data_IF_401893016993
#
_entry.id   IF_401893016993
#
_cell.length_a   1.000
_cell.length_b   1.000
_cell.length_c   1.000
_cell.angle_alpha   90.00
_cell.angle_beta   90.00
_cell.angle_gamma   90.00
#
_symmetry.space_group_name_H-M   'P 1'
#
loop_
_entity.id
_entity.type
_entity.pdbx_description
1 polymer ?
#
# COMPACT_ATOMS: atom_id res chain seq x y z
N UNK A 1 7.72 -38.18 39.15
CA UNK A 1 9.00 -37.85 38.92
C UNK A 1 8.92 -36.39 38.16
N UNK A 2 9.27 -35.93 37.87
CA UNK A 2 10.96 -34.26 38.48
C UNK A 2 11.45 -34.44 37.58
N UNK A 3 11.65 -33.88 36.88
CA UNK A 3 12.63 -33.16 36.10
C UNK A 3 11.89 -31.67 35.69
N UNK A 4 12.39 -30.88 36.38
CA UNK A 4 12.67 -29.70 36.39
C UNK A 4 13.58 -28.73 35.81
N UNK A 5 13.97 -28.89 34.29
CA UNK A 5 15.12 -28.38 33.58
C UNK A 5 15.13 -26.55 33.65
N UNK A 6 15.85 -26.15 34.55
CA UNK A 6 16.22 -24.61 34.59
C UNK A 6 17.49 -24.48 33.83
N UNK A 7 17.12 -23.73 32.39
CA UNK A 7 18.82 -23.10 32.03
C UNK A 7 18.77 -21.88 31.26
N UNK A 8 18.70 -20.22 32.51
CA UNK A 8 19.85 -19.64 31.90
C UNK A 8 19.53 -19.43 30.52
N UNK A 9 19.48 -18.36 30.13
CA UNK A 9 20.01 -17.25 30.61
C UNK A 9 20.87 -16.57 29.73
N UNK A 10 20.78 -16.44 28.67
CA UNK A 10 21.77 -15.52 27.40
C UNK A 10 21.13 -14.33 26.66
N UNK A 11 21.55 -13.72 27.48
CA UNK A 11 21.18 -12.16 27.17
C UNK A 11 22.30 -11.57 25.84
N UNK A 12 21.41 -11.81 24.57
CA UNK A 12 21.88 -11.43 23.46
C UNK A 12 22.11 -9.67 23.41
N UNK A 13 23.24 -8.86 23.73
CA UNK A 13 23.30 -7.37 23.71
C UNK A 13 23.35 -7.16 22.17
N UNK A 14 22.13 -7.12 21.26
CA UNK A 14 22.31 -6.50 20.07
C UNK A 14 22.98 -4.70 20.37
N UNK A 15 24.06 -4.80 19.76
CA UNK A 15 24.60 -3.56 19.33
C UNK A 15 23.68 -2.94 18.13
N UNK A 16 23.09 -2.19 18.15
CA UNK A 16 21.95 -1.72 17.32
C UNK A 16 22.94 -0.37 16.95
N UNK A 17 24.04 -0.46 16.09
CA UNK A 17 24.31 0.54 15.22
C UNK A 17 23.13 0.97 14.74
N UNK A 18 22.94 2.58 15.75
CA UNK A 18 22.40 3.70 15.60
C UNK A 18 23.69 4.19 14.10
N UNK A 19 22.73 4.41 13.04
CA UNK A 19 23.23 4.94 11.50
C UNK A 19 23.60 6.25 12.03
N UNK A 20 24.86 7.00 12.32
CA UNK A 20 25.08 8.26 11.61
C UNK A 20 24.13 8.85 11.05
N UNK A 21 23.45 10.31 11.55
CA UNK A 21 22.82 11.15 11.15
C UNK A 21 23.72 11.47 10.44
N UNK A 22 23.45 11.59 9.13
CA UNK A 22 24.47 12.24 8.04
C UNK A 22 23.46 13.55 8.39
N UNK A 23 23.43 14.67 8.91
CA UNK A 23 22.95 16.19 8.91
C UNK A 23 23.34 16.60 7.92
N UNK A 24 23.75 16.17 7.04
CA UNK A 24 23.28 16.61 5.61
C UNK A 24 21.94 17.31 4.61
N UNK A 25 21.01 18.41 5.55
CA UNK A 25 19.96 18.04 5.05
C UNK A 25 19.46 18.44 3.28
N UNK A 26 18.56 17.62 2.77
CA UNK A 26 18.09 17.12 1.86
C UNK A 26 17.64 15.64 1.73
N UNK A 27 16.18 15.63 1.79
CA UNK A 27 15.41 15.03 1.68
C UNK A 27 15.82 14.11 0.80
N UNK A 28 15.07 12.68 -0.08
CA UNK A 28 15.50 12.18 -1.47
C UNK A 28 15.40 12.97 -2.43
N UNK A 29 15.92 12.54 -3.67
CA UNK A 29 15.43 13.31 -4.77
C UNK A 29 13.78 12.66 -4.73
N UNK A 30 13.44 13.19 -5.77
CA UNK A 30 11.77 13.22 -6.25
C UNK A 30 11.49 11.77 -7.28
N UNK A 31 13.41 11.42 -8.26
CA UNK A 31 13.28 10.59 -8.39
C UNK A 31 13.24 9.14 -7.63
N UNK A 32 14.67 9.17 -6.76
CA UNK A 32 14.64 7.97 -6.05
C UNK A 32 13.46 7.75 -5.07
N UNK A 33 12.22 8.91 -4.66
CA UNK A 33 11.29 8.88 -3.76
C UNK A 33 9.99 7.77 -5.19
N UNK A 34 9.79 8.29 -6.33
CA UNK A 34 9.19 7.73 -7.07
C UNK A 34 9.30 6.76 -7.35
N UNK A 35 10.64 6.50 -7.62
CA UNK A 35 11.04 4.82 -7.51
C UNK A 35 10.86 4.13 -6.81
N UNK A 36 10.81 4.42 -5.56
CA UNK A 36 10.57 3.67 -4.51
C UNK A 36 9.30 3.49 -4.02
N UNK A 37 8.45 4.34 -3.64
CA UNK A 37 6.67 4.32 -4.09
C UNK A 37 6.20 3.72 -5.29
N UNK A 38 6.68 3.54 -6.47
CA UNK A 38 6.00 2.93 -7.41
C UNK A 38 6.35 1.30 -7.61
N UNK A 39 7.37 1.48 -7.07
CA UNK A 39 8.01 -0.02 -6.80
C UNK A 39 7.09 -1.25 -5.77
N UNK A 40 6.56 -0.39 -4.58
CA UNK A 40 5.60 -0.74 -3.49
C UNK A 40 4.11 -1.10 -4.30
N UNK A 41 3.79 0.33 -5.01
CA UNK A 41 1.97 0.23 -5.79
C UNK A 41 2.35 -1.09 -6.78
N UNK A 42 3.19 -1.13 -7.84
CA UNK A 42 3.63 -2.49 -8.37
C UNK A 42 3.47 -3.65 -7.75
N UNK A 43 4.09 -4.25 -6.90
CA UNK A 43 4.02 -4.93 -6.14
C UNK A 43 2.21 -5.33 -5.60
N UNK A 44 2.21 -4.51 -4.82
CA UNK A 44 0.63 -4.92 -4.17
C UNK A 44 -0.25 -4.87 -5.56
N UNK A 45 -0.03 -4.05 -6.92
CA UNK A 45 -1.25 -4.02 -7.94
C UNK A 45 -1.06 -5.37 -8.26
N UNK A 46 0.05 -5.93 -8.72
CA UNK A 46 0.58 -7.39 -9.32
C UNK A 46 -0.57 -8.65 -8.32
N UNK A 47 -0.42 -8.40 -7.16
CA UNK A 47 -1.36 -9.10 -6.46
C UNK A 47 -2.97 -9.25 -6.25
N UNK A 48 -3.25 -7.84 -6.75
CA UNK A 48 -4.81 -7.28 -7.20
C UNK A 48 -4.94 -8.20 -8.27
N UNK A 49 -4.45 -7.67 -9.23
CA UNK A 49 -4.82 -8.22 -10.44
C UNK A 49 -4.58 -9.00 -11.00
N UNK A 50 -3.82 -9.96 -10.47
CA UNK A 50 -3.63 -11.69 -10.12
C UNK A 50 -4.84 -12.14 -9.92
N UNK A 51 -5.69 -11.51 -8.62
CA UNK A 51 -6.55 -12.31 -8.14
C UNK A 51 -7.75 -12.34 -8.97
N UNK A 52 -7.87 -10.61 -9.08
CA UNK A 52 -9.03 -10.42 -10.06
C UNK A 52 -8.85 -11.08 -11.27
N UNK A 53 -7.91 -11.24 -11.69
CA UNK A 53 -7.73 -12.15 -13.13
C UNK A 53 -8.30 -13.59 -12.94
N UNK A 54 -7.78 -14.11 -12.25
CA UNK A 54 -8.51 -15.62 -11.78
C UNK A 54 -10.14 -15.35 -12.01
N UNK A 55 -10.68 -14.51 -11.05
CA UNK A 55 -12.31 -14.12 -10.92
C UNK A 55 -12.58 -14.14 -12.55
N UNK A 56 -11.73 -13.34 -13.11
CA UNK A 56 -12.73 -12.66 -14.67
C UNK A 56 -11.75 -13.85 -15.85
N UNK A 57 -11.23 -15.00 -15.24
CA UNK A 57 -10.71 -16.28 -16.32
C UNK A 57 -12.07 -16.93 -17.27
N UNK A 58 -13.30 -16.43 -16.29
CA UNK A 58 -14.47 -16.81 -17.27
C UNK A 58 -14.68 -16.18 -18.59
N UNK A 59 -14.67 -15.31 -19.15
CA UNK A 59 -14.86 -13.58 -19.97
C UNK A 59 -16.16 -13.37 -19.14
N UNK A 60 -16.77 -13.73 -17.74
CA UNK A 60 -17.91 -13.11 -16.87
C UNK A 60 -17.79 -12.34 -16.15
N UNK A 61 -17.98 -11.06 -15.62
CA UNK A 61 -18.40 -10.59 -14.40
C UNK A 61 -18.52 -11.68 -13.29
N UNK A 62 -18.15 -11.48 -12.31
CA UNK A 62 -18.48 -12.26 -11.25
C UNK A 62 -19.49 -11.62 -10.77
N UNK A 63 -20.31 -12.45 -10.16
CA UNK A 63 -21.31 -12.12 -9.35
C UNK A 63 -21.10 -11.16 -7.80
N UNK A 64 -22.37 -10.36 -7.60
CA UNK A 64 -22.07 -9.80 -6.16
C UNK A 64 -21.18 -10.12 -5.05
N UNK A 65 -21.55 -11.55 -5.20
CA UNK A 65 -21.36 -12.12 -3.89
C UNK A 65 -19.42 -12.37 -4.25
N UNK A 66 -19.36 -13.27 -5.31
CA UNK A 66 -17.64 -13.22 -5.82
C UNK A 66 -16.98 -12.26 -5.91
N UNK A 67 -17.36 -10.82 -6.47
CA UNK A 67 -16.86 -9.77 -6.16
C UNK A 67 -16.63 -9.09 -4.69
N UNK A 68 -17.70 -9.58 -3.97
CA UNK A 68 -17.86 -9.06 -2.59
C UNK A 68 -16.14 -9.91 -1.89
N UNK A 69 -16.40 -10.65 -1.89
CA UNK A 69 -15.16 -11.63 -1.65
C UNK A 69 -13.66 -11.41 -1.98
N UNK A 70 -13.72 -10.98 -3.36
CA UNK A 70 -12.24 -10.77 -4.11
C UNK A 70 -12.20 -9.18 -3.00
N UNK A 71 -12.97 -8.31 -2.93
CA UNK A 71 -13.00 -7.36 -2.63
C UNK A 71 -12.24 -7.20 -0.70
N UNK A 72 -12.97 -8.26 0.07
CA UNK A 72 -12.49 -8.42 1.37
C UNK A 72 -11.83 -9.27 1.59
N UNK A 73 -11.28 -10.26 0.45
CA UNK A 73 -10.01 -11.16 0.80
C UNK A 73 -8.77 -10.76 0.69
N UNK A 74 -9.24 -9.86 -0.73
CA UNK A 74 -7.36 -9.52 -2.18
C UNK A 74 -7.68 -8.21 -1.65
N UNK A 75 -8.68 -7.23 -2.27
CA UNK A 75 -8.14 -5.60 -2.95
C UNK A 75 -8.01 -5.13 -0.89
N UNK A 76 -9.18 -5.29 -0.06
CA UNK A 76 -9.10 -4.42 1.08
C UNK A 76 -7.41 -4.30 1.61
N UNK A 77 -7.40 -5.86 1.61
CA UNK A 77 -5.83 -6.35 2.36
C UNK A 77 -4.66 -5.69 1.96
N UNK A 78 -4.84 -5.78 0.11
CA UNK A 78 -3.42 -5.58 -0.53
C UNK A 78 -3.15 -3.83 -0.37
N UNK A 79 -4.65 -3.14 -0.41
CA UNK A 79 -4.37 -1.71 -0.18
C UNK A 79 -4.13 -1.12 0.76
N UNK A 80 -4.62 -1.71 2.12
CA UNK A 80 -4.06 -1.83 3.15
C UNK A 80 -2.41 -1.55 3.34
N UNK A 81 -2.23 -2.89 2.86
CA UNK A 81 -0.71 -3.19 3.11
C UNK A 81 0.19 -2.15 2.02
N UNK A 82 -0.02 -2.01 0.96
CA UNK A 82 0.33 -0.72 -0.10
C UNK A 82 0.44 0.58 0.83
N UNK A 83 -0.85 0.96 1.45
CA UNK A 83 -0.61 2.51 2.28
C UNK A 83 -0.01 1.99 3.65
N UNK A 84 0.35 0.74 4.07
CA UNK A 84 0.73 0.83 5.66
C UNK A 84 2.87 1.22 4.66
N UNK A 85 2.92 0.31 3.68
CA UNK A 85 4.36 0.47 2.98
C UNK A 85 4.84 2.03 2.64
N UNK A 86 3.83 2.60 1.87
CA UNK A 86 4.07 4.18 1.32
C UNK A 86 4.44 4.99 2.47
N UNK A 87 3.80 4.48 3.43
CA UNK A 87 4.04 5.65 4.79
C UNK A 87 5.33 5.46 5.16
N UNK A 88 6.01 4.11 5.30
CA UNK A 88 7.31 3.92 5.67
C UNK A 88 8.33 4.80 4.57
N UNK A 89 8.35 5.40 3.13
CA UNK A 89 8.69 6.23 2.19
C UNK A 89 9.07 7.72 2.69
N UNK A 90 10.24 8.05 2.79
CA UNK A 90 10.62 9.25 3.28
C UNK A 90 9.87 10.39 1.76
N UNK A 91 9.02 11.31 1.66
CA UNK A 91 8.38 12.01 0.01
C UNK A 91 9.74 13.15 0.20
N UNK A 92 10.11 13.18 -1.16
CA UNK A 92 10.79 14.86 -1.41
C UNK A 92 10.40 15.39 -1.08
N UNK A 93 11.09 16.60 -0.49
CA UNK A 93 10.30 17.67 -0.15
C UNK A 93 9.51 18.72 -1.50
N UNK A 94 9.83 18.23 -2.43
CA UNK A 94 8.74 19.40 -3.25
C UNK A 94 7.65 18.36 -3.70
N UNK A 95 6.94 17.08 -2.90
CA UNK A 95 6.38 16.45 -3.50
C UNK A 95 5.27 16.15 -2.21
N UNK A 96 5.93 16.29 -0.55
CA UNK A 96 5.89 16.19 0.17
C UNK A 96 4.05 16.37 0.89
N UNK A 97 3.44 17.26 0.81
CA UNK A 97 2.13 17.91 0.82
C UNK A 97 1.44 16.84 0.04
N UNK A 98 1.77 16.73 -1.38
CA UNK A 98 0.53 16.13 -2.02
C UNK A 98 0.63 14.92 -1.81
N UNK A 99 1.86 14.14 -1.79
CA UNK A 99 2.03 12.82 -1.16
C UNK A 99 1.13 11.80 -0.18
N UNK A 100 1.55 13.39 1.07
CA UNK A 100 0.42 12.71 2.12
C UNK A 100 -0.68 12.97 2.18
N UNK A 101 -1.27 14.06 0.90
CA UNK A 101 -2.81 13.85 0.67
C UNK A 101 -2.94 12.59 -0.18
N UNK A 102 -2.06 11.69 -1.04
CA UNK A 102 -2.39 10.50 -1.57
C UNK A 102 -2.51 9.58 -0.55
N UNK A 103 -2.27 9.46 1.02
CA UNK A 103 -2.14 8.52 1.66
C UNK A 103 -3.43 8.97 2.52
N UNK A 104 -3.88 9.86 2.67
CA UNK A 104 -4.92 10.51 3.40
C UNK A 104 -6.59 10.18 2.62
N UNK A 105 -6.20 10.38 1.47
CA UNK A 105 -7.45 9.85 0.15
C UNK A 105 -7.61 8.54 0.37
N UNK A 106 -6.30 7.91 -0.02
CA UNK A 106 -6.15 6.08 0.09
C UNK A 106 -6.72 5.51 0.82
N UNK A 107 -6.62 6.19 2.46
CA UNK A 107 -6.91 5.29 3.39
C UNK A 107 -8.71 5.56 3.48
N UNK A 108 -8.94 6.89 3.06
CA UNK A 108 -10.65 7.28 2.92
C UNK A 108 -11.15 5.85 1.76
N UNK A 109 -10.61 6.02 0.46
CA UNK A 109 -11.22 4.78 -0.06
C UNK A 109 -10.78 3.50 0.12
N UNK A 110 -10.22 3.64 0.81
CA UNK A 110 -10.06 1.78 1.63
C UNK A 110 -11.19 2.08 2.89
N UNK A 111 -11.42 2.60 3.40
CA UNK A 111 -12.98 2.90 4.76
C UNK A 111 -14.15 2.39 3.95
N UNK A 112 -14.34 3.32 2.09
CA UNK A 112 -15.41 3.54 1.77
C UNK A 112 -15.45 1.91 1.24
N UNK A 113 -14.64 1.51 0.20
CA UNK A 113 -14.52 0.27 0.00
C UNK A 113 -14.88 -0.97 0.98
N UNK A 114 -13.98 -0.76 2.18
CA UNK A 114 -14.64 -1.82 3.36
C UNK A 114 -15.98 -1.46 3.83
N UNK A 115 -16.78 -0.69 4.01
CA UNK A 115 -18.30 -0.28 3.84
C UNK A 115 -18.74 -0.67 2.89
N UNK A 116 -18.58 -0.17 1.56
CA UNK A 116 -19.54 -0.37 0.46
C UNK A 116 -18.67 -1.26 -0.81
N UNK A 117 -17.99 -2.24 -1.00
CA UNK A 117 -17.46 -2.76 -2.13
C UNK A 117 -18.11 -2.46 -3.33
N UNK A 118 -19.08 -2.35 -3.87
CA UNK A 118 -19.49 -1.66 -4.96
C UNK A 118 -18.96 -0.49 -5.31
N UNK A 119 -18.71 0.16 -4.65
CA UNK A 119 -17.79 1.39 -4.95
C UNK A 119 -16.57 1.31 -6.15
N UNK A 120 -15.90 0.09 -5.64
CA UNK A 120 -14.84 -0.31 -6.52
C UNK A 120 -15.13 -0.26 -8.14
N UNK A 121 -17.38 -0.51 -8.64
CA UNK A 121 -17.68 -0.53 -9.74
C UNK A 121 -17.86 0.33 -10.70
N UNK A 122 -17.07 1.54 -10.24
CA UNK A 122 -17.27 3.19 -10.58
C UNK A 122 -16.18 3.60 -10.49
N UNK A 123 -15.45 3.84 -11.15
CA UNK A 123 -13.97 4.55 -11.21
C UNK A 123 -13.98 6.16 -10.70
N UNK A 124 -15.01 6.78 -10.91
CA UNK A 124 -15.70 8.29 -10.46
C UNK A 124 -15.34 8.75 -9.25
N UNK A 125 -15.68 7.31 -8.52
CA UNK A 125 -15.15 6.99 -7.06
C UNK A 125 -14.34 7.43 -6.64
N UNK A 126 -12.87 7.11 -7.44
CA UNK A 126 -11.52 7.22 -6.87
C UNK A 126 -10.59 8.46 -7.66
N UNK A 127 -11.55 9.14 -8.52
CA UNK A 127 -11.13 10.33 -9.38
C UNK A 127 -10.08 11.80 -8.61
N UNK A 128 -10.38 11.43 -7.56
CA UNK A 128 -9.68 12.57 -6.48
C UNK A 128 -8.45 11.58 -6.03
N UNK A 129 -8.66 10.70 -5.71
CA UNK A 129 -7.00 10.22 -4.89
C UNK A 129 -6.38 10.16 -6.01
N UNK A 130 -6.93 9.35 -7.30
CA UNK A 130 -6.16 9.32 -8.64
C UNK A 130 -5.47 10.25 -9.28
N UNK A 131 -5.88 11.41 -9.18
CA UNK A 131 -5.52 13.03 -9.75
C UNK A 131 -4.49 12.99 -9.11
N UNK A 132 -4.39 13.17 -7.38
CA UNK A 132 -3.66 13.00 -6.76
C UNK A 132 -2.22 11.97 -6.51
N UNK A 133 -2.45 11.03 -6.96
CA UNK A 133 -1.32 10.06 -7.32
C UNK A 133 -0.44 10.59 -8.75
N UNK A 134 -1.22 11.66 -9.27
CA UNK A 134 -0.34 11.81 -10.54
C UNK A 134 0.29 13.13 -10.21
N UNK A 135 -0.50 14.22 -9.53
CA UNK A 135 0.05 15.59 -8.53
C UNK A 135 1.79 14.93 -7.75
N UNK A 136 1.31 13.78 -7.01
CA UNK A 136 2.39 13.40 -6.48
C UNK A 136 3.52 12.74 -7.47
N UNK A 137 3.56 13.01 -8.86
CA UNK A 137 4.65 12.19 -9.87
C UNK A 137 5.04 10.57 -9.89
N UNK A 138 3.09 10.11 -8.81
CA UNK A 138 3.42 8.70 -8.79
C UNK A 138 2.49 7.66 -10.06
N UNK A 139 3.18 6.40 -10.28
CA UNK A 139 2.84 5.99 -11.99
C UNK A 139 1.46 5.27 -11.48
N UNK A 140 0.47 5.21 -12.96
CA UNK A 140 -0.81 4.55 -12.65
C UNK A 140 -0.55 3.54 -11.40
N UNK A 141 0.09 2.16 -11.78
CA UNK A 141 0.05 1.63 -10.52
C UNK A 141 -0.45 2.14 -9.13
N UNK A 142 0.03 3.30 -8.75
CA UNK A 142 -0.26 3.70 -7.55
C UNK A 142 -2.37 4.33 -7.27
N UNK A 143 -2.73 4.35 -8.65
CA UNK A 143 -4.04 4.50 -8.52
C UNK A 143 -5.09 3.15 -7.81
N UNK A 144 -6.30 3.72 -7.19
CA UNK A 144 -7.07 2.99 -7.02
C UNK A 144 -7.87 2.54 -7.86
N UNK A 145 -8.71 1.64 -8.10
CA UNK A 145 -9.34 1.43 -9.01
C UNK A 145 -9.19 0.83 -10.56
N UNK A 146 -9.65 0.47 -11.39
CA UNK A 146 -9.00 -0.01 -13.09
C UNK A 146 -8.40 1.72 -13.32
N UNK A 147 -7.52 0.94 -13.44
CA UNK A 147 -6.06 2.22 -14.31
C UNK A 147 -6.64 2.55 -15.96
#
# INVERSE_FOLDING_TARGET
MKHRLRWTGLVILVVMVLGSAACGGGGPSTEDFTREANAICQEHRATIDAAASEVLAGGQLPDPEEFGRLAQETIIPELTAQLESLRGVEPADEVADDYERVLSLGERAVADIRQDPSVLTDPANFQEVNQQVDAAGLSPACRIGPG
#
